data_IF_445021183569
#
_entry.id   IF_445021183569
#
_cell.length_a   1.000
_cell.length_b   1.000
_cell.length_c   1.000
_cell.angle_alpha   90.00
_cell.angle_beta   90.00
_cell.angle_gamma   90.00
#
_symmetry.space_group_name_H-M   'P 1'
#
loop_
_entity.id
_entity.type
_entity.pdbx_description
1 polymer ?
#
# COMPACT_ATOMS: atom_id res chain seq x y z
N UNK A 1 16.53 -8.53 -9.96
CA UNK A 1 14.79 -8.80 -9.83
C UNK A 1 14.16 -7.83 -10.02
N UNK A 2 13.20 -7.86 -11.32
CA UNK A 2 12.75 -6.49 -11.80
C UNK A 2 11.39 -5.72 -10.26
N UNK A 3 11.71 -4.78 -10.11
CA UNK A 3 10.44 -3.86 -9.76
C UNK A 3 9.00 -4.90 -9.68
N UNK A 4 8.39 -5.35 -10.46
CA UNK A 4 7.13 -5.90 -10.54
C UNK A 4 6.92 -6.87 -10.23
N UNK A 5 8.33 -8.08 -9.82
CA UNK A 5 8.41 -9.22 -9.27
C UNK A 5 8.06 -9.14 -7.82
N UNK A 6 8.60 -8.15 -7.38
CA UNK A 6 8.53 -7.57 -6.34
C UNK A 6 7.04 -7.23 -5.38
N UNK A 7 6.94 -6.63 -6.56
CA UNK A 7 5.39 -5.92 -6.35
C UNK A 7 4.37 -7.17 -6.04
N UNK A 8 4.32 -8.20 -7.07
CA UNK A 8 3.46 -9.02 -7.46
C UNK A 8 4.33 -10.01 -6.01
N UNK A 9 4.85 -9.92 -5.66
CA UNK A 9 5.18 -11.21 -4.00
C UNK A 9 4.81 -10.63 -2.81
N UNK A 10 4.66 -9.12 -2.60
CA UNK A 10 4.18 -8.41 -1.77
C UNK A 10 2.60 -8.70 -2.11
N UNK A 11 2.20 -8.14 -3.13
CA UNK A 11 0.82 -8.37 -3.17
C UNK A 11 0.22 -10.01 -3.32
N UNK A 12 1.01 -10.92 -3.17
CA UNK A 12 0.53 -12.39 -2.89
C UNK A 12 0.20 -12.55 -1.71
N UNK A 13 1.93 -12.01 -1.01
CA UNK A 13 1.84 -11.83 0.77
C UNK A 13 1.03 -11.21 1.32
N UNK A 14 0.46 -10.04 1.03
CA UNK A 14 -0.78 -9.65 1.52
C UNK A 14 -2.11 -10.78 1.14
N UNK A 15 -2.27 -11.11 -0.17
CA UNK A 15 -3.37 -11.52 -0.18
C UNK A 15 -3.20 -13.05 0.70
N UNK A 16 -2.12 -13.55 1.16
CA UNK A 16 -2.07 -14.71 1.94
C UNK A 16 -2.56 -14.78 2.89
N UNK A 17 -1.49 -13.64 3.64
CA UNK A 17 -1.95 -13.22 5.34
C UNK A 17 -3.82 -12.66 5.08
N UNK A 18 -4.13 -12.13 4.41
CA UNK A 18 -5.44 -11.77 4.43
C UNK A 18 -6.42 -13.20 4.59
N UNK A 19 -6.23 -13.87 3.42
CA UNK A 19 -6.92 -15.75 3.83
C UNK A 19 -6.28 -16.01 5.02
N UNK A 20 -5.36 -16.18 5.58
CA UNK A 20 -4.92 -16.71 7.05
C UNK A 20 -5.70 -15.97 8.26
N UNK A 21 -5.72 -14.66 8.20
CA UNK A 21 -6.19 -13.94 9.21
C UNK A 21 -7.99 -14.08 9.15
N UNK A 22 -8.39 -14.65 8.37
CA UNK A 22 -9.90 -14.75 8.29
C UNK A 22 -10.40 -15.50 9.43
N UNK A 23 -11.21 -15.05 9.85
CA UNK A 23 -11.39 -15.95 11.19
C UNK A 23 -13.00 -16.42 10.70
N UNK A 24 -13.51 -18.05 10.86
CA UNK A 24 -15.02 -18.47 10.89
C UNK A 24 -16.17 -17.30 11.11
N UNK A 25 -16.23 -16.94 12.47
CA UNK A 25 -17.22 -15.94 12.75
C UNK A 25 -17.10 -14.24 11.76
N UNK A 26 -16.35 -14.05 10.99
CA UNK A 26 -16.25 -13.02 10.67
C UNK A 26 -17.43 -12.58 9.37
N UNK A 27 -17.46 -11.12 9.17
CA UNK A 27 -18.98 -11.25 8.08
C UNK A 27 -18.12 -11.16 6.80
N UNK A 28 -18.96 -11.83 5.92
CA UNK A 28 -18.57 -11.80 4.63
C UNK A 28 -17.60 -10.86 3.83
N UNK A 29 -18.21 -9.89 3.78
CA UNK A 29 -17.57 -8.37 3.32
C UNK A 29 -15.96 -8.17 3.78
N UNK A 30 -15.79 -8.56 4.73
CA UNK A 30 -13.98 -8.22 5.31
C UNK A 30 -13.10 -8.48 3.96
N UNK A 31 -13.67 -9.92 3.31
CA UNK A 31 -12.30 -10.51 2.43
C UNK A 31 -12.24 -9.17 1.33
N UNK A 32 -13.82 -8.75 0.85
CA UNK A 32 -13.95 -8.13 -0.20
C UNK A 32 -13.34 -6.43 0.57
N UNK A 33 -13.21 -6.11 1.70
CA UNK A 33 -12.77 -4.64 2.09
C UNK A 33 -11.24 -5.22 1.78
N UNK A 34 -10.65 -6.01 2.14
CA UNK A 34 -9.27 -6.64 2.37
C UNK A 34 -8.84 -6.12 0.66
N UNK A 35 -9.45 -7.08 -0.20
CA UNK A 35 -9.21 -7.12 -1.37
C UNK A 35 -8.37 -5.69 -1.89
N UNK A 36 -10.00 -4.74 -1.78
CA UNK A 36 -9.88 -3.24 -2.07
C UNK A 36 -8.50 -2.96 -1.62
N UNK A 37 -8.40 -3.17 -0.08
CA UNK A 37 -7.30 -2.49 0.16
C UNK A 37 -6.04 -2.86 -0.41
N UNK A 38 -5.67 -4.08 -0.35
CA UNK A 38 -4.69 -4.36 -1.74
C UNK A 38 -4.25 -3.58 -2.82
N UNK A 39 -5.34 -3.90 -3.57
CA UNK A 39 -5.48 -3.35 -5.06
C UNK A 39 -5.20 -1.90 -5.02
N UNK A 40 -5.63 -1.21 -3.80
CA UNK A 40 -5.41 0.18 -3.65
C UNK A 40 -4.00 0.57 -2.97
N UNK A 41 -3.45 -0.07 -2.18
CA UNK A 41 -1.72 -0.30 -2.00
C UNK A 41 -1.06 -0.31 -3.16
N UNK A 42 -1.49 -1.47 -4.26
CA UNK A 42 -0.55 -1.82 -5.62
C UNK A 42 -0.93 -0.42 -6.43
N UNK A 43 -1.78 -0.34 -6.95
CA UNK A 43 -2.11 1.19 -7.69
C UNK A 43 -1.30 2.19 -6.90
N UNK A 44 -1.13 2.46 -5.71
CA UNK A 44 -0.32 3.47 -4.53
C UNK A 44 0.93 3.25 -5.06
N UNK A 45 1.53 2.12 -4.78
CA UNK A 45 2.64 1.83 -5.20
C UNK A 45 3.85 2.24 -6.57
N UNK A 46 2.63 0.93 -7.29
CA UNK A 46 2.92 1.88 -9.06
C UNK A 46 3.26 3.52 -9.02
N UNK A 47 1.72 3.72 -8.90
CA UNK A 47 1.69 5.27 -9.17
C UNK A 47 3.10 5.96 -8.52
N UNK A 48 3.18 5.89 -7.52
CA UNK A 48 4.73 6.38 -6.70
C UNK A 48 5.99 6.03 -7.19
N UNK A 49 6.05 4.87 -7.93
CA UNK A 49 6.92 4.58 -8.45
C UNK A 49 7.33 4.92 -9.99
N UNK A 50 6.07 5.29 -10.74
CA UNK A 50 6.60 6.11 -11.91
C UNK A 50 6.76 7.95 -11.54
N UNK A 51 5.82 8.20 -10.54
CA UNK A 51 6.68 9.54 -10.37
C UNK A 51 7.56 9.52 -9.61
N UNK A 52 8.30 8.99 -8.93
CA UNK A 52 9.65 9.00 -7.88
C UNK A 52 10.74 8.43 -9.50
N UNK A 53 10.94 7.79 -10.50
CA UNK A 53 11.17 7.85 -11.41
C UNK A 53 11.51 8.69 -12.59
N UNK A 54 10.25 9.71 -12.66
CA UNK A 54 10.59 11.09 -13.00
C UNK A 54 11.16 12.01 -12.59
N UNK A 55 10.67 12.06 -11.12
CA UNK A 55 11.79 13.00 -9.91
C UNK A 55 12.83 12.65 -9.98
N UNK A 56 13.27 11.70 -10.05
CA UNK A 56 15.02 11.34 -10.13
C UNK A 56 15.29 11.91 -11.19
N UNK A 57 15.13 12.08 -12.68
CA UNK A 57 15.19 12.60 -13.56
C UNK A 57 15.62 14.03 -13.75
N UNK A 58 14.91 14.93 -12.76
CA UNK A 58 14.79 16.30 -12.75
C UNK A 58 16.05 17.07 -11.95
N UNK A 59 16.55 18.36 -12.42
CA UNK A 59 17.75 19.01 -11.67
C UNK A 59 17.74 19.33 -10.66
N UNK A 60 16.20 19.48 -10.13
CA UNK A 60 16.48 19.33 -8.53
C UNK A 60 16.46 18.18 -7.67
N UNK A 61 17.43 17.89 -6.72
CA UNK A 61 18.12 16.85 -6.08
C UNK A 61 16.82 16.88 -4.79
N UNK A 62 16.03 17.81 -4.53
CA UNK A 62 14.68 17.89 -3.47
C UNK A 62 13.89 16.99 -3.87
N UNK A 63 13.85 17.59 -5.29
CA UNK A 63 12.04 17.04 -5.92
C UNK A 63 11.86 15.55 -5.29
N UNK A 64 12.77 14.89 -5.86
CA UNK A 64 12.86 13.16 -4.73
C UNK A 64 12.21 13.10 -3.87
N UNK A 65 12.94 13.94 -2.49
CA UNK A 65 12.59 13.82 -1.33
C UNK A 65 10.91 14.12 -0.92
N UNK A 66 10.71 15.28 -1.67
CA UNK A 66 9.53 15.86 -1.83
C UNK A 66 8.40 15.17 -1.85
N UNK A 67 8.64 14.21 -3.17
CA UNK A 67 7.50 13.33 -3.53
C UNK A 67 7.58 12.08 -2.80
N UNK A 68 8.48 12.08 -2.31
CA UNK A 68 8.66 10.70 -1.03
C UNK A 68 7.66 11.14 0.32
N UNK A 69 8.02 12.62 0.78
CA UNK A 69 7.25 12.72 2.08
C UNK A 69 5.82 13.11 1.74
N UNK A 70 5.22 13.65 0.47
CA UNK A 70 3.89 14.23 -0.03
C UNK A 70 3.49 12.62 -0.11
N UNK A 71 4.40 11.48 -0.91
CA UNK A 71 3.73 10.08 -1.13
C UNK A 71 2.95 9.61 0.60
N UNK A 72 4.09 9.18 1.53
CA UNK A 72 3.45 9.41 2.75
C UNK A 72 2.44 9.49 3.10
N UNK A 73 2.13 11.31 3.66
CA UNK A 73 1.23 11.98 3.97
C UNK A 73 -0.28 11.57 3.04
N UNK A 74 0.11 11.34 1.63
CA UNK A 74 -1.37 11.43 0.94
C UNK A 74 -2.01 9.47 0.71
N UNK A 75 -1.34 9.02 1.12
CA UNK A 75 -1.20 7.42 1.28
C UNK A 75 -2.34 7.53 2.83
N UNK A 76 -1.19 8.36 4.23
CA UNK A 76 -2.13 7.78 5.16
C UNK A 76 -3.66 8.46 4.86
N UNK A 77 -4.03 9.25 4.34
CA UNK A 77 -4.78 10.54 3.93
C UNK A 77 -6.32 9.25 3.11
N UNK A 78 -5.23 9.64 1.80
CA UNK A 78 -6.49 8.47 1.24
C UNK A 78 -6.92 6.77 1.94
N UNK A 79 -5.77 6.27 2.79
CA UNK A 79 -6.00 5.16 3.65
C UNK A 79 -7.59 5.10 4.33
N UNK A 80 -7.09 6.87 5.09
CA UNK A 80 -8.12 6.89 6.25
C UNK A 80 -9.51 6.77 5.81
N UNK A 81 -9.99 7.77 4.47
CA UNK A 81 -10.75 7.72 3.52
C UNK A 81 -11.71 6.50 2.95
N UNK A 82 -10.65 5.31 2.28
CA UNK A 82 -10.99 4.04 1.95
C UNK A 82 -11.12 3.48 2.97
N UNK A 83 -10.60 3.14 4.41
CA UNK A 83 -11.21 2.54 5.61
C UNK A 83 -12.77 3.21 6.16
N UNK A 84 -12.70 4.54 5.93
CA UNK A 84 -13.93 5.50 6.54
C UNK A 84 -15.20 4.69 5.58
N UNK A 85 -15.34 4.73 4.19
CA UNK A 85 -15.91 4.20 3.23
C UNK A 85 -16.09 2.73 3.27
N UNK A 86 -15.33 1.66 3.35
CA UNK A 86 -15.41 0.60 3.31
C UNK A 86 -15.94 -0.16 4.65
N UNK A 87 -16.06 0.33 6.10
CA UNK A 87 -16.67 0.60 7.15
C UNK A 87 -18.25 0.77 7.16
N UNK A 88 -18.66 1.65 6.85
CA UNK A 88 -19.69 2.21 6.05
C UNK A 88 -20.46 1.11 5.15
N UNK A 89 -19.62 0.86 3.99
CA UNK A 89 -20.27 -0.16 3.03
C UNK A 89 -20.61 -1.35 3.52
N UNK A 90 -19.94 -1.84 3.77
CA UNK A 90 -19.70 -3.39 4.33
C UNK A 90 -19.99 -3.83 6.04
N UNK A 91 -20.41 -2.95 6.60
CA UNK A 91 -21.04 -2.19 8.14
C UNK A 91 -20.06 -3.44 8.96
N UNK A 92 -18.57 -2.87 8.50
CA UNK A 92 -17.67 -3.59 9.68
C UNK A 92 -17.10 -3.26 10.53
N UNK A 93 -16.63 -4.16 11.48
CA UNK A 93 -16.61 -3.90 12.82
C UNK A 93 -14.91 -3.03 12.95
N UNK A 94 -14.26 -1.50 12.82
CA UNK A 94 -12.92 -0.99 12.77
C UNK A 94 -12.08 -2.13 13.30
N UNK A 95 -12.48 -2.66 14.64
CA UNK A 95 -11.17 -3.23 15.17
C UNK A 95 -11.12 -4.92 14.04
N UNK A 96 -11.72 -4.78 12.95
CA UNK A 96 -12.00 -6.61 12.14
C UNK A 96 -11.08 -6.28 11.08
N UNK A 97 -10.77 -5.14 10.64
CA UNK A 97 -9.82 -4.39 9.94
C UNK A 97 -8.46 -3.98 10.21
N UNK A 98 -8.53 -3.66 11.50
CA UNK A 98 -7.54 -2.61 12.05
C UNK A 98 -5.66 -4.05 11.90
N UNK A 99 -5.95 -5.52 11.87
CA UNK A 99 -5.07 -6.69 12.13
C UNK A 99 -4.21 -6.81 10.20
N UNK A 100 -5.41 -6.80 9.33
CA UNK A 100 -5.26 -7.00 8.50
C UNK A 100 -4.56 -6.31 7.36
N UNK A 101 -5.51 -4.47 7.81
CA UNK A 101 -4.76 -3.29 6.99
C UNK A 101 -3.47 -3.23 7.73
N UNK A 102 -3.00 -3.29 8.92
CA UNK A 102 -1.70 -2.84 9.21
C UNK A 102 -0.82 -3.61 8.75
N UNK A 103 -0.77 -4.92 8.52
CA UNK A 103 0.06 -5.95 8.27
C UNK A 103 0.34 -5.41 6.68
N UNK A 104 -0.68 -5.22 5.71
CA UNK A 104 -0.57 -4.88 4.54
C UNK A 104 0.14 -3.70 4.06
N UNK A 105 -0.45 -2.59 5.17
CA UNK A 105 -0.09 -1.26 5.01
C UNK A 105 1.71 -1.23 5.70
N UNK A 106 2.15 -2.10 6.45
CA UNK A 106 3.57 -2.64 6.83
C UNK A 106 4.21 -3.14 5.23
N UNK A 107 4.06 -4.02 4.63
CA UNK A 107 4.74 -4.76 3.72
C UNK A 107 4.53 -4.11 2.38
N UNK A 108 3.72 -3.44 2.05
CA UNK A 108 3.64 -2.15 1.10
C UNK A 108 4.63 -1.19 1.39
N UNK A 109 4.27 -0.33 2.47
CA UNK A 109 5.33 0.55 2.90
C UNK A 109 6.91 0.07 2.95
N UNK A 110 6.84 -0.97 3.60
CA UNK A 110 8.37 -1.64 3.30
C UNK A 110 9.33 -1.46 1.90
N UNK A 111 8.47 -2.32 1.40
CA UNK A 111 8.44 -2.64 0.09
C UNK A 111 8.67 -0.90 -0.72
N UNK A 112 7.62 -0.24 -0.45
CA UNK A 112 7.89 1.28 -1.31
C UNK A 112 8.92 1.93 -0.79
N UNK A 113 9.63 1.99 0.49
CA UNK A 113 10.65 2.91 0.82
C UNK A 113 12.29 1.96 0.29
N UNK A 114 11.63 0.57 0.00
CA UNK A 114 13.17 0.12 -0.65
C UNK A 114 13.08 0.40 -1.79
N UNK A 115 12.47 0.39 -2.87
CA UNK A 115 12.36 0.63 -3.96
C UNK A 115 13.20 1.98 -4.49
N UNK A 116 12.71 3.07 -3.36
CA UNK A 116 12.61 4.32 -3.10
C UNK A 116 14.27 4.36 -3.02
N UNK A 117 14.27 3.88 -2.00
CA UNK A 117 15.90 4.15 -1.61
C UNK A 117 16.79 3.07 -2.52
N UNK A 118 16.22 1.97 -3.21
CA UNK A 118 17.26 1.45 -4.29
C UNK A 118 17.64 2.41 -5.54
N UNK A 119 16.13 3.23 -6.42
CA UNK A 119 15.95 4.52 -6.94
C UNK A 119 16.89 5.47 -6.62
N UNK A 120 16.92 5.91 -5.07
CA UNK A 120 17.89 7.14 -5.27
C UNK A 120 18.92 6.80 -5.36
N UNK A 121 19.89 5.49 -4.95
CA UNK A 121 21.20 5.06 -5.27
C UNK A 121 21.92 4.65 -6.18
N UNK A 122 20.82 4.34 -7.78
CA UNK A 122 21.14 4.27 -8.85
C UNK A 122 21.31 5.67 -9.72
N UNK A 123 21.55 6.30 -8.41
CA UNK A 123 21.90 7.98 -9.50
C UNK A 123 23.36 8.33 -9.00
#
# INVERSE_FOLDING_TARGET
MNFYSWLSLTAIASFILSYLFKKENQPEGILSAQMILVCFFIIFTLTIFYVAKMAIKSANPYLFTRVFMVSVFFKMLLLSLLVFSLVKIFALVPRQLAIPLGVSYLLFTIFETWVLMKLSKTH
#
